data_IF_990310939889
#
_entry.id   IF_990310939889
#
_cell.length_a   1.000
_cell.length_b   1.000
_cell.length_c   1.000
_cell.angle_alpha   90.00
_cell.angle_beta   90.00
_cell.angle_gamma   90.00
#
_symmetry.space_group_name_H-M   'P 1'
#
loop_
_entity.id
_entity.type
_entity.pdbx_description
1 polymer ?
#
# COMPACT_ATOMS: atom_id res chain seq x y z
N UNK A 1 -23.26 -1.15 16.76
CA UNK A 1 -22.65 -0.54 18.25
C UNK A 1 -24.48 0.35 18.64
N UNK A 2 -24.29 0.21 19.92
CA UNK A 2 -25.57 0.60 20.56
C UNK A 2 -25.24 1.82 21.21
N UNK A 3 -26.17 3.19 21.42
CA UNK A 3 -25.39 4.21 21.50
C UNK A 3 -25.03 4.31 23.31
N UNK A 4 -23.79 4.32 23.82
CA UNK A 4 -23.44 4.46 25.20
C UNK A 4 -22.33 3.71 25.46
N UNK A 5 -21.92 3.65 26.23
CA UNK A 5 -20.26 2.83 27.07
C UNK A 5 -19.92 1.58 26.42
N UNK A 6 -19.12 1.16 25.62
CA UNK A 6 -18.68 0.18 25.25
C UNK A 6 -17.42 -0.01 25.56
N UNK A 7 -17.36 -1.67 26.46
CA UNK A 7 -16.18 -1.87 26.93
C UNK A 7 -15.30 -2.86 25.77
N UNK A 8 -14.36 -2.61 25.56
CA UNK A 8 -13.32 -3.41 24.77
C UNK A 8 -12.11 -4.24 25.12
N UNK A 9 -11.56 -4.91 24.96
CA UNK A 9 -10.27 -5.46 25.12
C UNK A 9 -9.09 -5.09 23.90
N UNK A 10 -7.86 -4.92 24.18
CA UNK A 10 -6.76 -4.36 23.26
C UNK A 10 -6.66 -5.59 23.34
N UNK A 11 -6.73 -6.23 22.09
CA UNK A 11 -5.43 -7.88 21.39
C UNK A 11 -4.23 -7.48 21.08
N UNK A 12 -4.27 -6.44 20.36
CA UNK A 12 -2.50 -6.35 20.07
C UNK A 12 -2.44 -4.78 19.92
N UNK A 13 -0.93 -4.97 19.56
CA UNK A 13 -0.65 -3.41 19.25
C UNK A 13 0.52 -2.88 18.63
N UNK A 14 0.56 -2.75 17.46
CA UNK A 14 1.40 -2.90 16.13
C UNK A 14 1.54 -2.07 15.77
N UNK A 15 3.11 -1.72 14.59
CA UNK A 15 2.83 -0.75 13.82
C UNK A 15 2.12 -0.81 12.39
N UNK A 16 2.08 0.63 12.64
CA UNK A 16 0.91 0.78 11.29
C UNK A 16 1.07 1.62 10.44
N UNK A 17 0.66 1.94 9.55
CA UNK A 17 0.63 3.32 8.02
C UNK A 17 1.47 2.28 6.86
N UNK A 18 0.99 2.57 5.91
CA UNK A 18 1.09 1.63 4.53
C UNK A 18 2.52 1.47 4.07
N UNK A 19 3.54 2.57 4.03
CA UNK A 19 4.87 2.03 4.13
C UNK A 19 5.33 1.25 4.81
N UNK A 20 4.98 1.41 6.34
CA UNK A 20 5.42 0.42 7.22
C UNK A 20 4.51 -0.99 7.47
N UNK A 21 3.39 -1.31 6.77
CA UNK A 21 2.87 -2.67 6.56
C UNK A 21 3.48 -2.90 5.08
N UNK A 22 4.03 -2.19 4.27
CA UNK A 22 4.61 -2.76 2.63
C UNK A 22 6.06 -3.31 4.06
N UNK A 23 6.51 -2.74 3.93
CA UNK A 23 8.01 -3.41 4.91
C UNK A 23 7.71 -4.32 5.53
N UNK A 24 7.19 -4.76 6.27
CA UNK A 24 6.26 -5.54 7.58
C UNK A 24 6.05 -7.07 6.40
N UNK A 25 5.31 -6.50 5.12
CA UNK A 25 5.03 -7.38 4.31
C UNK A 25 5.98 -8.22 3.46
N UNK A 26 7.04 -7.40 3.43
CA UNK A 26 8.68 -7.73 2.74
C UNK A 26 9.15 -8.73 3.45
N UNK A 27 9.38 -8.10 5.11
CA UNK A 27 10.18 -9.12 5.71
C UNK A 27 9.67 -10.19 5.81
N UNK A 28 8.19 -10.64 5.62
CA UNK A 28 7.66 -11.85 5.82
C UNK A 28 7.61 -12.86 4.82
N UNK A 29 7.92 -12.27 3.50
CA UNK A 29 8.93 -13.11 2.45
C UNK A 29 10.31 -13.05 2.67
N UNK A 30 11.25 -12.67 3.85
CA UNK A 30 12.29 -12.85 4.20
C UNK A 30 13.19 -12.18 2.78
N UNK A 31 12.64 -10.52 2.82
CA UNK A 31 13.12 -9.97 2.15
C UNK A 31 13.43 -8.34 2.91
N UNK A 32 14.27 -7.35 2.40
CA UNK A 32 14.74 -6.53 3.33
C UNK A 32 14.25 -5.29 2.74
N UNK A 33 13.92 -4.45 3.58
CA UNK A 33 13.16 -3.31 3.73
C UNK A 33 13.96 -2.28 4.39
N UNK A 34 13.69 -1.10 4.04
CA UNK A 34 13.82 0.23 5.06
C UNK A 34 12.71 1.25 5.28
N UNK A 35 12.29 0.97 6.28
CA UNK A 35 10.44 1.90 6.49
C UNK A 35 11.39 3.23 6.77
N UNK A 36 10.58 4.62 5.72
CA UNK A 36 11.13 5.78 6.28
C UNK A 36 9.73 6.30 6.66
N UNK A 37 9.76 6.96 8.03
CA UNK A 37 8.73 7.61 8.37
C UNK A 37 8.96 8.77 9.32
N UNK A 38 7.36 9.05 9.58
CA UNK A 38 7.35 10.09 10.50
C UNK A 38 7.27 9.70 12.11
N UNK A 39 7.88 9.98 13.05
CA UNK A 39 7.97 9.71 14.24
C UNK A 39 7.50 10.76 15.52
N UNK A 40 6.59 11.06 15.88
CA UNK A 40 6.44 12.51 16.93
C UNK A 40 6.03 12.14 18.13
N UNK A 41 6.60 12.59 19.02
CA UNK A 41 6.35 12.64 20.65
C UNK A 41 6.15 11.32 21.70
N UNK A 42 5.12 10.56 22.16
CA UNK A 42 5.68 9.32 22.82
C UNK A 42 4.97 8.75 21.84
N UNK A 43 4.27 8.52 21.30
CA UNK A 43 3.61 7.52 20.26
C UNK A 43 4.90 6.87 19.15
N UNK A 44 4.83 8.52 18.75
CA UNK A 44 6.26 7.65 17.54
C UNK A 44 7.54 7.16 18.02
N UNK A 45 7.86 7.56 19.00
CA UNK A 45 8.73 6.68 19.96
C UNK A 45 8.33 5.04 20.16
N UNK A 46 6.95 5.13 20.71
CA UNK A 46 6.55 3.35 20.74
C UNK A 46 6.14 3.07 19.48
N UNK A 47 6.05 3.64 18.08
CA UNK A 47 6.05 2.76 17.02
C UNK A 47 7.75 2.40 16.60
N UNK A 48 8.66 3.76 17.25
CA UNK A 48 9.83 2.92 16.84
C UNK A 48 10.66 1.72 17.47
N UNK A 49 9.98 1.70 18.72
CA UNK A 49 9.90 0.78 19.78
C UNK A 49 9.34 -0.62 19.03
N UNK A 50 7.96 -0.44 18.14
CA UNK A 50 7.54 -1.95 17.77
C UNK A 50 8.34 -2.08 16.65
N UNK A 51 9.10 -1.38 15.30
CA UNK A 51 9.64 -1.83 14.35
C UNK A 51 11.19 -2.24 15.03
N UNK A 52 11.47 -1.96 15.89
CA UNK A 52 12.93 -2.62 16.48
C UNK A 52 12.30 -4.10 16.60
N UNK A 53 11.52 -4.31 17.39
CA UNK A 53 10.91 -5.65 18.07
C UNK A 53 10.43 -6.26 17.07
N UNK A 54 9.97 -6.08 16.08
CA UNK A 54 9.82 -6.58 14.41
C UNK A 54 11.23 -6.90 14.02
N UNK A 55 12.07 -6.38 14.11
CA UNK A 55 13.51 -6.16 13.76
C UNK A 55 13.17 -5.82 12.08
N UNK A 56 12.21 -4.53 11.80
CA UNK A 56 12.21 -4.09 10.44
C UNK A 56 13.36 -2.78 10.90
N UNK A 57 13.79 -2.55 10.10
CA UNK A 57 14.97 -1.63 9.70
C UNK A 57 14.36 -0.54 9.18
N UNK A 58 14.78 0.71 10.37
CA UNK A 58 13.79 2.02 9.77
C UNK A 58 14.21 2.93 10.14
N UNK A 59 14.22 4.79 9.26
CA UNK A 59 14.87 5.52 9.32
C UNK A 59 13.44 6.52 9.73
N UNK A 60 13.05 6.91 11.11
CA UNK A 60 12.26 7.89 11.74
C UNK A 60 12.86 9.45 11.52
N UNK A 61 11.92 10.11 10.92
CA UNK A 61 11.87 11.74 10.69
C UNK A 61 10.94 11.69 11.76
N UNK A 62 11.66 12.75 13.15
CA UNK A 62 11.29 13.55 13.68
C UNK A 62 10.53 14.40 13.54
N UNK A 63 9.44 14.59 14.01
CA UNK A 63 8.51 15.84 13.89
C UNK A 63 7.57 16.07 15.05
N UNK A 64 7.21 17.44 15.06
CA UNK A 64 6.87 18.32 16.18
C UNK A 64 5.59 17.76 17.24
N UNK A 65 4.57 16.92 15.59
CA UNK A 65 3.41 16.88 15.89
C UNK A 65 3.55 15.16 16.87
N UNK A 66 2.22 15.27 17.85
CA UNK A 66 2.31 13.12 18.00
C UNK A 66 1.82 12.65 16.74
N UNK A 67 2.37 11.01 17.02
CA UNK A 67 2.07 10.22 15.92
C UNK A 67 0.77 9.99 16.25
N UNK A 68 0.08 9.59 14.76
CA UNK A 68 -1.34 8.87 15.17
C UNK A 68 -1.46 7.56 15.63
N UNK A 69 -2.05 6.95 16.62
CA UNK A 69 -2.78 6.25 16.75
C UNK A 69 -4.36 5.66 15.68
N UNK A 70 -4.20 4.29 15.36
CA UNK A 70 -5.31 3.86 14.75
C UNK A 70 -6.10 2.99 15.23
N UNK A 71 -7.56 3.01 15.33
CA UNK A 71 -7.76 1.71 15.89
C UNK A 71 -8.92 0.38 14.68
N UNK A 72 -8.95 -0.69 14.97
CA UNK A 72 -9.49 -1.34 14.49
C UNK A 72 -10.25 -2.27 15.59
N UNK A 73 -11.45 -2.11 15.03
CA UNK A 73 -12.71 -2.12 16.38
C UNK A 73 -13.20 -3.58 15.93
N UNK A 74 -13.33 -4.69 16.18
CA UNK A 74 -14.09 -5.94 16.25
C UNK A 74 -15.19 -6.23 16.77
N UNK A 75 -16.43 -6.46 16.34
CA UNK A 75 -17.59 -6.87 16.56
C UNK A 75 -17.90 -7.61 17.26
N UNK A 76 -17.67 -8.70 18.26
CA UNK A 76 -17.82 -9.78 18.16
C UNK A 76 -18.95 -10.28 17.61
N UNK A 77 -20.34 -9.55 17.79
CA UNK A 77 -21.88 -10.07 17.77
C UNK A 77 -22.14 -9.92 16.19
N UNK A 78 -21.64 -9.12 15.22
CA UNK A 78 -22.23 -8.50 14.58
C UNK A 78 -21.39 -9.10 13.43
N UNK A 79 -19.62 -9.20 13.97
CA UNK A 79 -18.48 -9.71 12.49
C UNK A 79 -18.58 -8.44 11.91
N UNK A 80 -18.61 -7.32 12.69
CA UNK A 80 -18.29 -6.31 12.01
C UNK A 80 -16.78 -5.61 12.37
N UNK A 81 -16.27 -4.96 11.53
CA UNK A 81 -14.78 -4.17 12.06
C UNK A 81 -15.53 -2.75 11.67
N UNK A 82 -15.23 -1.69 12.52
CA UNK A 82 -14.93 -0.17 12.12
C UNK A 82 -13.33 0.07 11.98
N UNK A 83 -12.82 0.98 10.85
CA UNK A 83 -11.57 1.14 11.35
C UNK A 83 -11.46 2.74 11.70
N UNK A 84 -11.09 3.25 12.61
CA UNK A 84 -11.18 4.47 13.49
C UNK A 84 -9.80 5.23 13.27
N UNK A 85 -9.31 6.04 12.13
CA UNK A 85 -8.63 6.62 11.49
C UNK A 85 -8.42 8.43 12.43
N UNK A 86 -8.00 8.53 13.37
CA UNK A 86 -7.83 9.67 13.68
C UNK A 86 -7.02 10.50 12.16
N UNK A 87 -7.36 11.81 12.53
CA UNK A 87 -6.24 12.77 11.30
C UNK A 87 -4.87 12.63 12.32
N UNK A 88 -3.83 12.63 11.35
CA UNK A 88 -2.76 12.75 11.51
C UNK A 88 -1.89 14.36 12.43
N UNK A 89 -0.54 13.85 12.55
CA UNK A 89 -0.02 15.56 12.92
C UNK A 89 0.15 16.36 11.77
N UNK A 90 0.25 17.89 11.52
CA UNK A 90 0.05 18.45 10.42
C UNK A 90 2.19 18.53 10.50
N UNK A 91 2.44 18.64 9.59
CA UNK A 91 4.15 18.83 8.79
C UNK A 91 4.05 20.28 8.48
N UNK A 92 5.34 20.60 8.97
CA UNK A 92 5.51 21.78 8.74
C UNK A 92 6.35 22.03 7.39
N UNK A 93 7.04 22.81 6.31
CA UNK A 93 7.48 22.84 5.11
C UNK A 93 9.27 22.19 6.00
N UNK A 94 9.58 22.11 7.10
CA UNK A 94 10.97 22.05 6.92
C UNK A 94 11.08 20.38 7.12
N UNK A 95 10.14 20.33 7.74
CA UNK A 95 9.79 18.78 7.95
C UNK A 95 9.67 18.15 7.16
N UNK A 96 8.88 18.84 6.09
CA UNK A 96 8.30 17.74 4.13
C UNK A 96 9.61 17.87 3.70
N UNK A 97 10.38 19.46 3.92
CA UNK A 97 12.16 19.11 3.19
C UNK A 97 12.74 17.81 3.23
N UNK A 98 12.79 17.96 4.73
CA UNK A 98 14.00 16.72 5.64
C UNK A 98 12.92 15.68 5.06
N UNK A 99 11.71 15.07 5.59
CA UNK A 99 11.47 13.92 4.72
C UNK A 99 11.44 13.80 2.92
N UNK A 100 11.92 14.39 1.94
CA UNK A 100 12.24 14.51 0.31
C UNK A 100 13.74 14.06 0.92
N UNK A 101 14.65 14.98 1.53
CA UNK A 101 15.77 14.42 1.50
C UNK A 101 15.88 12.57 1.96
N UNK A 102 15.55 12.47 3.03
CA UNK A 102 15.74 11.00 3.63
C UNK A 102 15.06 10.32 2.65
N UNK A 103 14.27 10.30 2.20
CA UNK A 103 13.86 9.29 1.18
C UNK A 103 14.16 9.21 0.21
N UNK A 104 15.20 10.67 -0.29
CA UNK A 104 16.33 10.32 -1.61
C UNK A 104 17.44 9.65 -1.05
N UNK A 105 18.25 10.26 0.46
CA UNK A 105 18.93 9.24 0.85
C UNK A 105 19.19 8.14 1.08
N UNK A 106 17.57 7.34 1.67
CA UNK A 106 17.11 5.99 1.24
C UNK A 106 17.42 5.09 0.32
N UNK A 107 16.60 5.72 -0.68
CA UNK A 107 16.57 5.42 -2.04
C UNK A 107 17.35 4.39 -2.73
N UNK A 108 18.80 5.46 -2.57
CA UNK A 108 20.32 5.13 -3.23
C UNK A 108 20.51 3.81 -2.90
N UNK A 109 20.13 3.05 -1.66
CA UNK A 109 20.47 1.45 -1.09
C UNK A 109 19.30 0.47 -1.82
N UNK A 110 18.69 1.12 -2.71
CA UNK A 110 17.38 0.17 -2.90
C UNK A 110 17.11 0.41 -4.32
N UNK A 111 16.42 -1.37 -5.45
CA UNK A 111 16.09 -0.93 -6.40
C UNK A 111 15.18 -0.49 -6.68
N UNK A 112 14.18 -0.06 -5.63
CA UNK A 112 12.58 -0.05 -5.54
C UNK A 112 12.44 0.65 -4.03
N UNK A 113 11.16 1.73 -4.76
CA UNK A 113 10.73 2.80 -3.42
C UNK A 113 8.98 2.42 -3.60
N UNK A 114 8.98 2.11 -2.62
CA UNK A 114 7.64 2.46 -2.09
C UNK A 114 6.93 3.57 -1.25
N UNK A 115 5.59 4.26 -2.06
CA UNK A 115 5.33 5.35 -1.50
C UNK A 115 3.75 4.94 -1.29
N UNK A 116 3.14 4.38 -0.20
CA UNK A 116 1.97 4.00 -0.06
C UNK A 116 1.29 4.80 1.45
N UNK A 117 -0.03 5.13 1.15
CA UNK A 117 -0.42 5.92 2.50
C UNK A 117 -1.56 7.08 1.38
N UNK A 118 -1.74 8.05 2.40
CA UNK A 118 -2.27 9.48 2.17
C UNK A 118 -0.98 10.51 2.50
N UNK A 119 -1.04 11.57 2.12
CA UNK A 119 -0.12 12.85 2.69
C UNK A 119 -1.23 12.93 3.75
N UNK A 120 0.45 13.13 4.95
CA UNK A 120 -0.44 13.87 6.36
C UNK A 120 -0.68 15.44 5.78
N UNK A 121 -1.33 16.46 6.70
CA UNK A 121 -1.74 17.61 6.62
C UNK A 121 -0.79 18.87 6.78
N UNK A 122 -0.56 19.38 5.99
CA UNK A 122 0.87 20.06 5.67
C UNK A 122 1.27 20.40 4.76
N UNK A 123 1.65 18.36 4.07
CA UNK A 123 1.92 18.59 2.63
C UNK A 123 1.14 19.01 1.28
N UNK A 124 1.70 19.49 0.65
CA UNK A 124 0.99 20.27 -0.50
C UNK A 124 0.40 18.69 -1.16
N UNK A 125 -0.70 18.69 -1.87
CA UNK A 125 -1.37 17.65 -2.38
C UNK A 125 0.01 17.01 -3.84
N UNK A 126 1.04 18.14 -4.31
CA UNK A 126 1.71 17.85 -5.32
C UNK A 126 2.89 17.00 -4.78
N UNK A 127 3.24 16.55 -3.88
CA UNK A 127 4.38 16.31 -2.93
C UNK A 127 5.02 15.43 -3.42
N UNK A 128 4.39 14.04 -4.09
CA UNK A 128 4.75 12.76 -4.91
C UNK A 128 5.38 13.65 -6.66
N UNK A 129 5.00 14.41 -6.96
CA UNK A 129 5.74 15.13 -7.89
C UNK A 129 6.85 15.56 -7.47
N UNK A 130 7.40 16.28 -6.54
CA UNK A 130 8.77 16.57 -6.13
C UNK A 130 8.99 14.78 -5.51
N UNK A 131 8.66 13.98 -4.92
CA UNK A 131 9.49 12.57 -4.91
C UNK A 131 9.38 11.52 -5.99
N UNK A 132 8.58 11.42 -7.19
CA UNK A 132 9.47 10.76 -8.22
C UNK A 132 10.67 11.39 -9.27
N UNK A 133 11.30 12.34 -9.36
CA UNK A 133 11.94 13.08 -9.95
C UNK A 133 13.72 12.40 -9.16
N UNK A 134 13.27 12.56 -7.34
CA UNK A 134 14.51 12.15 -6.80
C UNK A 134 15.08 11.02 -6.93
N UNK A 135 13.72 10.13 -7.23
CA UNK A 135 13.89 8.53 -6.80
C UNK A 135 14.29 8.01 -8.12
N UNK A 136 14.06 9.06 -9.24
CA UNK A 136 14.55 8.45 -10.21
C UNK A 136 16.18 9.00 -10.51
N UNK A 137 16.67 10.03 -9.88
CA UNK A 137 17.90 10.28 -9.98
C UNK A 137 18.39 9.48 -9.09
N UNK A 138 18.53 8.46 -7.86
CA UNK A 138 18.80 7.34 -7.67
C UNK A 138 19.25 6.27 -8.41
N UNK A 139 18.36 6.29 -9.15
CA UNK A 139 18.31 4.84 -10.42
C UNK A 139 16.93 3.98 -9.63
N UNK A 140 16.64 4.19 -8.42
CA UNK A 140 15.89 3.31 -8.03
C UNK A 140 14.23 3.94 -8.73
N UNK A 141 13.32 2.51 -8.82
CA UNK A 141 12.01 3.04 -9.25
C UNK A 141 10.97 3.02 -8.37
N UNK A 142 10.28 3.49 -8.48
CA UNK A 142 8.49 4.30 -7.52
C UNK A 142 7.97 3.64 -7.73
N UNK A 143 7.50 2.81 -6.53
CA UNK A 143 6.14 2.25 -6.63
C UNK A 143 4.97 3.47 -6.03
N UNK A 144 4.07 3.82 -6.18
CA UNK A 144 3.26 4.77 -5.72
C UNK A 144 1.47 3.92 -5.31
N UNK A 145 1.09 3.91 -4.08
CA UNK A 145 -0.38 3.87 -3.77
C UNK A 145 -0.64 4.67 -2.88
N UNK A 146 -1.37 5.75 -3.44
CA UNK A 146 -1.72 6.63 -2.62
C UNK A 146 -3.32 7.37 -3.12
N UNK A 147 -3.73 7.78 -2.00
CA UNK A 147 -5.49 8.29 -2.21
C UNK A 147 -5.32 9.50 -1.90
N UNK A 148 -6.75 9.93 -1.72
CA UNK A 148 -7.13 11.49 -1.64
C UNK A 148 -6.52 12.38 -2.99
N UNK A 149 -6.41 14.05 -2.58
CA UNK A 149 -6.19 14.63 -3.13
C UNK A 149 -4.84 14.53 -4.14
N UNK A 150 -3.49 13.93 -3.46
CA UNK A 150 -2.39 13.89 -4.05
C UNK A 150 -2.63 12.85 -5.09
N UNK A 151 -3.61 12.02 -5.15
CA UNK A 151 -3.71 10.76 -6.44
C UNK A 151 -3.68 11.59 -7.63
N UNK A 152 -4.75 12.39 -8.14
CA UNK A 152 -4.89 12.75 -9.20
C UNK A 152 -3.30 13.89 -9.59
N UNK A 153 -2.71 14.60 -8.54
CA UNK A 153 -1.63 15.48 -8.75
C UNK A 153 -0.40 14.48 -9.20
N UNK A 154 -0.28 13.48 -8.92
CA UNK A 154 0.56 12.39 -8.71
C UNK A 154 0.13 11.97 -10.28
N UNK A 155 -0.47 12.35 -11.22
CA UNK A 155 -0.47 11.40 -12.43
C UNK A 155 0.49 12.62 -13.38
N UNK A 156 0.89 13.95 -12.60
CA UNK A 156 1.82 14.91 -13.94
C UNK A 156 3.19 14.30 -13.62
N UNK A 157 3.46 13.14 -12.68
CA UNK A 157 5.29 12.55 -13.06
C UNK A 157 4.84 11.18 -13.27
N UNK A 158 5.97 10.49 -13.89
CA UNK A 158 5.84 9.56 -14.49
C UNK A 158 6.50 8.44 -13.22
N UNK A 159 5.57 7.19 -13.07
CA UNK A 159 6.28 5.96 -11.77
C UNK A 159 6.13 5.42 -12.46
N UNK A 160 7.29 4.13 -11.82
CA UNK A 160 7.48 2.49 -12.35
C UNK A 160 6.00 1.70 -12.75
N UNK A 161 5.57 1.78 -10.81
CA UNK A 161 4.49 1.33 -10.64
C UNK A 161 3.11 2.30 -9.89
N UNK A 162 1.98 2.03 -10.33
CA UNK A 162 0.85 2.77 -9.99
C UNK A 162 -0.38 1.59 -9.59
N UNK A 163 -0.27 1.54 -8.06
CA UNK A 163 -2.18 0.92 -7.66
C UNK A 163 -2.86 2.05 -7.69
N UNK A 164 -4.22 1.12 -7.92
CA UNK A 164 -5.38 1.87 -7.42
C UNK A 164 -6.26 1.15 -7.14
N UNK A 165 -7.18 1.38 -5.97
CA UNK A 165 -8.52 0.53 -5.44
C UNK A 165 -9.27 1.10 -6.77
N UNK A 166 -10.56 0.28 -6.96
CA UNK A 166 -11.68 0.67 -7.08
C UNK A 166 -12.55 2.22 -7.10
N UNK A 167 -12.60 2.48 -6.13
CA UNK A 167 -12.76 3.86 -5.70
C UNK A 167 -11.44 4.83 -6.10
N UNK A 168 -10.44 4.84 -5.81
CA UNK A 168 -9.59 5.96 -6.33
C UNK A 168 -9.36 5.64 -8.13
N UNK A 169 -9.82 4.49 -8.46
CA UNK A 169 -10.01 4.49 -10.32
C UNK A 169 -10.54 5.22 -10.23
N UNK A 170 -12.44 5.40 -9.60
CA UNK A 170 -13.24 5.87 -10.13
C UNK A 170 -12.77 7.20 -10.00
N UNK A 171 -12.27 7.62 -8.81
CA UNK A 171 -12.20 9.19 -8.72
C UNK A 171 -11.41 9.61 -9.69
N UNK A 172 -10.19 9.20 -10.23
CA UNK A 172 -9.57 9.54 -11.56
C UNK A 172 -10.38 9.58 -12.45
N UNK A 173 -11.39 9.15 -12.69
CA UNK A 173 -12.02 8.86 -14.27
C UNK A 173 -13.46 9.42 -14.15
N UNK A 174 -13.81 9.57 -12.59
CA UNK A 174 -15.21 10.67 -12.65
C UNK A 174 -16.34 9.59 -12.96
N UNK A 175 -16.42 8.14 -12.95
CA UNK A 175 -17.15 7.02 -12.94
C UNK A 175 -17.00 5.66 -12.26
N UNK A 176 -17.99 5.23 -11.43
CA UNK A 176 -17.88 4.12 -10.98
C UNK A 176 -16.31 3.12 -11.88
N UNK A 177 -16.00 2.06 -11.25
CA UNK A 177 -15.12 1.15 -11.50
C UNK A 177 -15.59 -0.07 -11.01
N UNK A 178 -16.10 -1.00 -11.84
CA UNK A 178 -16.60 -2.35 -11.11
C UNK A 178 -16.88 -3.57 -11.88
N UNK A 179 -15.90 -3.42 -13.21
CA UNK A 179 -15.54 -4.97 -14.01
C UNK A 179 -14.26 -4.72 -14.32
N UNK A 180 -13.42 -5.67 -14.80
CA UNK A 180 -12.19 -5.36 -15.54
C UNK A 180 -11.98 -5.01 -16.47
N UNK A 181 -13.45 -4.88 -17.41
CA UNK A 181 -13.45 -3.33 -18.50
C UNK A 181 -13.21 -1.98 -17.75
N UNK A 182 -13.82 -1.72 -17.30
CA UNK A 182 -13.99 -0.48 -16.53
C UNK A 182 -12.42 -0.18 -16.04
N UNK A 183 -12.00 -1.17 -14.86
CA UNK A 183 -10.84 -0.71 -14.37
C UNK A 183 -9.51 -1.06 -16.18
N UNK A 184 -9.55 -1.45 -17.02
CA UNK A 184 -8.95 -1.46 -18.44
C UNK A 184 -8.96 -0.37 -19.24
N UNK A 185 -10.24 0.30 -19.14
CA UNK A 185 -10.04 1.56 -19.44
C UNK A 185 -9.46 3.01 -18.62
N UNK A 186 -9.33 2.44 -17.18
CA UNK A 186 -8.57 3.42 -16.32
C UNK A 186 -6.97 3.25 -16.37
N UNK A 187 -7.10 1.87 -16.52
CA UNK A 187 -5.27 1.62 -16.79
C UNK A 187 -4.65 2.11 -18.24
N UNK A 188 -5.45 1.69 -19.40
CA UNK A 188 -5.13 1.99 -21.10
C UNK A 188 -4.93 4.02 -20.48
N UNK A 189 -5.62 4.86 -19.89
CA UNK A 189 -5.55 6.33 -19.66
C UNK A 189 -4.64 6.52 -19.10
N UNK A 190 -4.07 5.97 -18.18
CA UNK A 190 -2.67 6.11 -16.78
C UNK A 190 -1.48 5.81 -17.94
N UNK A 191 -1.61 4.86 -18.39
CA UNK A 191 -0.38 4.19 -19.49
C UNK A 191 -0.48 5.58 -21.07
N UNK A 192 -1.51 5.63 -21.46
CA UNK A 192 -1.21 6.90 -22.54
C UNK A 192 -0.67 7.98 -22.10
N UNK A 193 -1.54 8.52 -20.80
CA UNK A 193 -0.91 9.58 -19.84
C UNK A 193 0.96 9.91 -20.05
N UNK A 194 1.60 8.13 -20.21
CA UNK A 194 2.96 8.26 -19.56
C UNK A 194 2.89 8.36 -18.23
N UNK A 195 1.83 8.38 -17.41
CA UNK A 195 1.81 8.47 -15.70
C UNK A 195 2.53 7.10 -14.95
N UNK A 196 2.43 6.20 -16.01
CA UNK A 196 3.30 5.16 -15.24
C UNK A 196 3.47 3.80 -15.97
N UNK A 197 4.42 3.31 -15.81
CA UNK A 197 4.46 2.18 -17.02
C UNK A 197 4.20 0.85 -16.39
N UNK A 198 3.88 0.49 -15.31
CA UNK A 198 2.99 -0.47 -14.87
C UNK A 198 1.90 -0.03 -13.59
N UNK A 199 0.23 -0.24 -14.88
CA UNK A 199 -0.95 0.35 -13.47
C UNK A 199 -1.53 -1.17 -13.49
N UNK A 200 -1.81 -0.72 -12.15
CA UNK A 200 -2.34 -1.85 -11.16
C UNK A 200 -4.12 -1.27 -10.98
N UNK A 201 -4.94 -1.70 -11.15
CA UNK A 201 -6.06 -1.59 -10.82
C UNK A 201 -6.97 -2.68 -10.06
N UNK A 202 -7.41 -2.59 -8.47
CA UNK A 202 -7.45 -3.91 -7.64
C UNK A 202 -9.42 -3.61 -7.55
N UNK A 203 -9.66 -4.52 -7.74
CA UNK A 203 -11.32 -4.60 -7.88
C UNK A 203 -12.20 -5.53 -7.05
N UNK A 204 -11.83 -6.20 -5.91
CA UNK A 204 -11.64 -6.33 -4.42
C UNK A 204 -11.90 -7.85 -4.22
N UNK A 205 -13.01 -8.55 -4.41
CA UNK A 205 -13.41 -9.91 -4.47
C UNK A 205 -13.19 -10.73 -6.34
N UNK A 206 -13.03 -9.54 -7.17
CA UNK A 206 -12.86 -9.72 -8.35
C UNK A 206 -11.56 -10.24 -8.49
N UNK A 207 -10.28 -9.61 -7.73
CA UNK A 207 -8.89 -9.84 -8.35
C UNK A 207 -8.71 -8.45 -8.77
N UNK A 208 -7.95 -8.45 -9.55
CA UNK A 208 -6.97 -6.90 -10.33
C UNK A 208 -6.81 -7.32 -11.63
N UNK A 209 -6.64 -5.90 -12.43
CA UNK A 209 -6.25 -5.86 -13.53
C UNK A 209 -5.01 -5.62 -13.48
N UNK A 210 -3.59 -5.69 -14.32
CA UNK A 210 -2.65 -5.57 -14.34
C UNK A 210 -1.83 -5.25 -16.04
N UNK A 211 -2.22 -3.85 -16.04
CA UNK A 211 -1.84 -3.28 -17.49
C UNK A 211 -0.31 -2.81 -17.88
N UNK A 212 0.42 -3.08 -18.92
CA UNK A 212 1.92 -2.34 -19.32
C UNK A 212 1.28 -2.23 -20.81
N UNK A 213 3.40 -1.97 -21.11
CA UNK A 213 2.88 -1.44 -22.52
C UNK A 213 2.74 -2.65 -23.31
N UNK A 214 2.89 -3.85 -22.63
CA UNK A 214 2.60 -4.97 -23.49
C UNK A 214 1.29 -5.85 -23.54
N UNK A 215 0.26 -5.47 -22.84
CA UNK A 215 -1.11 -5.96 -22.55
C UNK A 215 -1.89 -5.67 -21.29
N UNK A 216 -3.17 -6.40 -21.49
CA UNK A 216 -3.85 -6.32 -20.04
C UNK A 216 -4.01 -8.12 -19.57
N UNK A 217 -3.44 -8.02 -17.83
CA UNK A 217 -3.86 -9.15 -17.18
C UNK A 217 -4.93 -9.36 -16.26
N UNK A 218 -5.48 -9.85 -16.38
CA UNK A 218 -6.78 -10.43 -15.48
C UNK A 218 -6.37 -11.27 -15.03
N UNK A 219 -6.35 -10.76 -13.28
CA UNK A 219 -5.76 -11.90 -11.98
C UNK A 219 -6.83 -11.91 -11.50
N UNK A 220 -7.47 -13.05 -11.64
CA UNK A 220 -8.94 -13.55 -10.53
C UNK A 220 -8.57 -13.98 -9.05
N UNK A 221 -9.01 -13.41 -8.26
CA UNK A 221 -8.41 -13.51 -6.53
C UNK A 221 -9.12 -14.48 -6.65
N UNK A 222 -8.43 -16.03 -5.49
CA UNK A 222 -8.42 -17.16 -5.47
C UNK A 222 -9.70 -17.35 -4.06
N UNK A 223 -10.21 -18.07 -3.78
CA UNK A 223 -10.78 -18.49 -3.16
C UNK A 223 -10.49 -18.51 -1.63
N UNK A 224 -11.06 -18.02 -0.57
CA UNK A 224 -10.70 -17.88 0.55
C UNK A 224 -10.48 -19.02 1.68
N UNK A 225 -9.78 -19.47 1.80
CA UNK A 225 -9.94 -20.38 2.63
C UNK A 225 -11.06 -20.76 4.42
N UNK A 226 -11.29 -19.42 4.45
CA UNK A 226 -11.65 -19.24 5.85
C UNK A 226 -12.79 -17.69 5.52
N UNK A 227 -13.56 -17.52 6.49
CA UNK A 227 -13.97 -15.93 6.36
C UNK A 227 -13.10 -14.81 6.55
N UNK A 228 -13.28 -13.66 5.93
CA UNK A 228 -12.55 -12.40 5.52
C UNK A 228 -12.43 -11.76 7.21
N UNK A 229 -11.83 -11.86 8.10
CA UNK A 229 -11.14 -10.74 9.47
C UNK A 229 -11.43 -9.44 9.05
N UNK A 230 -10.47 -8.89 7.97
CA UNK A 230 -10.44 -7.17 7.47
C UNK A 230 -9.70 -7.69 6.08
N UNK A 231 -10.57 -6.23 5.90
CA UNK A 231 -9.79 -5.92 4.54
C UNK A 231 -8.39 -4.53 4.69
N UNK A 232 -8.34 -4.31 5.81
CA UNK A 232 -7.34 -3.06 6.26
C UNK A 232 -5.85 -3.91 5.99
N UNK A 233 -5.17 -3.16 5.18
CA UNK A 233 -3.71 -3.82 4.92
C UNK A 233 -3.75 -4.58 3.71
N UNK A 234 -4.80 -5.18 2.92
CA UNK A 234 -4.86 -6.35 1.83
C UNK A 234 -3.92 -5.33 0.49
N UNK A 235 -4.08 -4.18 0.24
CA UNK A 235 -3.12 -2.90 -0.76
C UNK A 235 -2.33 -3.29 -0.33
N UNK A 236 -1.48 -3.16 1.10
CA UNK A 236 -0.24 -2.90 1.47
C UNK A 236 0.82 -4.28 1.55
N UNK A 237 -0.24 -5.68 1.89
CA UNK A 237 0.29 -7.01 1.43
C UNK A 237 0.69 -7.12 -0.28
N UNK A 238 -0.58 -6.58 -0.85
CA UNK A 238 -0.08 -6.75 -2.36
C UNK A 238 0.84 -6.00 -2.62
N UNK A 239 1.75 -5.07 -2.36
CA UNK A 239 2.24 -4.24 -2.51
C UNK A 239 3.57 -4.83 -2.44
N UNK A 240 3.78 -5.22 -0.81
CA UNK A 240 4.78 -5.71 -0.45
C UNK A 240 5.26 -6.95 -1.32
N UNK A 241 4.47 -8.08 -1.58
CA UNK A 241 4.46 -9.13 -2.26
C UNK A 241 4.80 -9.14 -4.13
N UNK A 242 4.18 -7.86 -4.25
CA UNK A 242 5.11 -7.42 -5.95
C UNK A 242 6.48 -6.56 -5.73
N UNK A 243 6.44 -5.85 -4.50
CA UNK A 243 8.04 -5.13 -4.83
C UNK A 243 8.97 -6.33 -4.39
N UNK A 244 8.80 -7.11 -3.77
CA UNK A 244 9.39 -8.79 -3.41
C UNK A 244 9.98 -9.21 -4.97
N UNK A 245 9.10 -9.56 -5.54
CA UNK A 245 8.82 -10.21 -6.57
C UNK A 245 9.76 -9.43 -7.87
N UNK A 246 9.49 -8.31 -7.87
CA UNK A 246 9.98 -7.45 -8.80
C UNK A 246 11.57 -7.21 -8.35
N UNK A 247 11.98 -7.21 -6.75
CA UNK A 247 13.29 -6.97 -6.32
C UNK A 247 14.04 -8.44 -6.61
N UNK A 248 13.32 -9.56 -6.94
CA UNK A 248 14.32 -10.75 -7.70
C UNK A 248 14.14 -11.33 -8.73
N UNK A 249 13.69 -9.91 -9.43
CA UNK A 249 14.06 -10.15 -11.14
C UNK A 249 12.63 -10.52 -12.04
N UNK A 250 11.29 -10.58 -10.97
CA UNK A 250 10.69 -11.53 -12.19
C UNK A 250 9.92 -10.11 -12.73
N UNK A 251 8.93 -10.70 -13.32
CA UNK A 251 8.28 -10.25 -14.52
C UNK A 251 6.99 -9.49 -13.41
N UNK A 252 6.54 -8.27 -13.90
CA UNK A 252 5.24 -7.37 -13.43
C UNK A 252 3.97 -8.32 -13.26
N UNK A 253 3.63 -9.31 -14.30
CA UNK A 253 2.56 -9.87 -14.18
C UNK A 253 2.46 -10.67 -13.42
N UNK A 254 3.66 -11.73 -13.35
CA UNK A 254 3.65 -12.79 -12.32
C UNK A 254 4.28 -12.19 -10.79
N UNK A 255 5.08 -11.49 -10.77
CA UNK A 255 4.90 -10.49 -9.42
C UNK A 255 3.13 -10.23 -8.83
N UNK A 256 2.34 -9.40 -9.63
CA UNK A 256 0.68 -9.30 -9.36
C UNK A 256 0.13 -10.59 -9.20
N UNK A 257 0.69 -11.93 -9.52
CA UNK A 257 -0.38 -12.92 -8.87
C UNK A 257 -0.27 -13.67 -7.53
N UNK A 258 1.69 -13.01 -6.87
CA UNK A 258 1.75 -13.24 -5.46
C UNK A 258 1.20 -12.19 -5.09
N UNK A 259 1.21 -10.82 -5.50
CA UNK A 259 0.58 -9.79 -4.84
C UNK A 259 -1.00 -10.00 -4.61
N UNK A 260 -1.78 -10.67 -6.15
CA UNK A 260 -3.38 -10.76 -5.80
C UNK A 260 -3.40 -11.73 -4.29
N UNK A 261 -2.66 -12.89 -4.20
CA UNK A 261 -2.45 -13.89 -3.77
C UNK A 261 -2.34 -13.50 -1.69
N UNK A 262 -1.10 -12.80 -1.40
CA UNK A 262 -1.03 -12.00 -0.53
C UNK A 262 -1.72 -10.85 -0.14
N UNK A 263 -2.84 -10.12 -0.80
CA UNK A 263 -4.11 -9.18 -0.67
C UNK A 263 -5.10 -10.38 0.10
N UNK A 264 -5.06 -11.47 -0.73
CA UNK A 264 -5.98 -12.47 -0.01
C UNK A 264 -5.44 -12.83 1.10
N UNK A 265 -4.49 -13.71 1.50
CA UNK A 265 -3.82 -13.99 2.75
C UNK A 265 -4.15 -12.68 3.78
N UNK A 266 -4.02 -11.43 3.19
CA UNK A 266 -4.07 -10.53 4.70
C UNK A 266 -5.45 -10.63 4.74
N UNK A 267 -6.42 -10.65 4.24
CA UNK A 267 -7.73 -10.78 4.77
C UNK A 267 -8.31 -11.25 5.69
N UNK A 268 -7.26 -12.61 5.90
CA UNK A 268 -7.46 -13.70 6.89
C UNK A 268 -6.97 -13.29 8.30
N UNK A 269 -6.47 -12.15 8.57
CA UNK A 269 -5.51 -11.36 9.41
C UNK A 269 -6.35 -10.50 9.94
N UNK A 270 -6.02 -10.32 11.36
CA UNK A 270 -7.13 -9.03 12.38
C UNK A 270 -5.94 -7.97 11.80
N UNK A 271 -6.86 -6.76 11.23
CA UNK A 271 -6.40 -5.46 11.27
C UNK A 271 -5.19 -5.19 10.01
N UNK A 272 -4.09 -5.04 10.12
CA UNK A 272 -2.93 -4.83 9.63
C UNK A 272 -1.81 -5.96 10.09
N UNK A 273 -2.14 -6.67 10.87
CA UNK A 273 -1.33 -7.74 10.64
C UNK A 273 -0.61 -8.92 9.49
N UNK A 274 0.54 -8.56 9.68
CA UNK A 274 1.35 -9.43 8.20
C UNK A 274 0.80 -10.42 7.77
N UNK A 275 -0.16 -10.89 6.84
CA UNK A 275 0.13 -11.85 6.21
C UNK A 275 0.86 -13.36 6.67
N UNK A 276 0.45 -14.71 6.59
CA UNK A 276 0.65 -15.37 6.90
C UNK A 276 1.52 -15.65 5.52
N UNK A 277 2.97 -16.00 5.24
CA UNK A 277 3.65 -16.51 4.27
C UNK A 277 3.29 -17.48 3.46
N UNK A 278 3.20 -18.88 3.93
CA UNK A 278 3.07 -20.28 3.32
C UNK A 278 1.46 -20.00 2.89
N UNK A 279 0.26 -19.25 3.49
CA UNK A 279 -0.88 -19.47 2.97
C UNK A 279 -1.34 -18.36 1.68
N UNK A 280 -0.58 -17.41 1.69
CA UNK A 280 -0.08 -16.27 0.12
C UNK A 280 0.31 -17.14 -0.79
N UNK A 281 1.40 -18.11 -0.66
CA UNK A 281 2.38 -18.87 -1.79
C UNK A 281 1.75 -19.97 -1.91
N UNK A 282 0.52 -20.27 -0.92
CA UNK A 282 -0.27 -21.75 -1.44
C UNK A 282 -1.62 -20.95 -1.88
N UNK A 283 -2.28 -19.49 -1.74
CA UNK A 283 -3.47 -19.20 -2.20
C UNK A 283 -2.76 -18.81 -4.09
N UNK A 284 -1.26 -18.38 -3.79
CA UNK A 284 -1.10 -17.73 -5.43
C UNK A 284 -1.29 -19.08 -6.39
N UNK A 285 -0.99 -20.15 -6.25
CA UNK A 285 -1.40 -21.35 -7.39
C UNK A 285 -2.69 -21.45 -7.63
N UNK A 286 -3.64 -20.69 -6.86
CA UNK A 286 -4.83 -20.55 -7.21
C UNK A 286 -5.28 -19.88 -8.05
N UNK A 287 -4.36 -18.48 -8.18
CA UNK A 287 -4.73 -17.11 -9.16
C UNK A 287 -5.09 -17.68 -10.77
N UNK A 288 -6.03 -17.57 -11.08
CA UNK A 288 -6.31 -17.32 -12.57
C UNK A 288 -5.83 -16.20 -13.31
N UNK A 289 -4.91 -16.28 -14.02
CA UNK A 289 -4.59 -15.46 -15.38
C UNK A 289 -5.03 -15.34 -16.30
N UNK A 290 -5.94 -14.34 -16.97
CA UNK A 290 -6.80 -13.88 -18.37
C UNK A 290 -5.95 -12.96 -19.08
N UNK A 291 -4.72 -13.36 -19.97
CA UNK A 291 -4.15 -12.22 -20.90
C UNK A 291 -4.93 -11.96 -21.84
N UNK A 292 -5.35 -10.50 -21.99
CA UNK A 292 -6.09 -9.82 -22.87
C UNK A 292 -4.98 -9.01 -24.00
N UNK A 293 -5.76 -9.66 -24.98
CA UNK A 293 -4.76 -8.89 -26.31
C UNK A 293 -4.92 -7.31 -26.25
N UNK A 294 -3.88 -6.45 -26.81
CA UNK A 294 -4.12 -5.08 -26.59
C UNK A 294 -5.73 -4.67 -27.78
#
# INVERSE_FOLDING_TARGET
MDIGKTRARVRYVAAGGGGINVARGVARFGGRATAVHTAGQEIGQRLNRLLDEEGIDHVPLEIAGETREAFVLFETESHRSYHIVPRGPRLDDDEGRRCLDLIEQAAGAHPYVVASGSLPEGLLDDFYTAVAPRIRGTGSRLLLDTSGPALPESLHEAVYLRRCNRSEAGYLVGRAVQSFDDARAVNEQLLAAGATEVAITTLGELGALCSTGQGHMELHAPPLPGEPLSDAGAGDGMIAAIVTRLAAGDDPVDACALGVAAAAASMLTPGTEPFDREVAESLCTAVRINRLAR
#
